data_IF_556029906530
#
_entry.id   IF_556029906530
#
_cell.length_a   1.000
_cell.length_b   1.000
_cell.length_c   1.000
_cell.angle_alpha   90.00
_cell.angle_beta   90.00
_cell.angle_gamma   90.00
#
_symmetry.space_group_name_H-M   'P 1'
#
loop_
_entity.id
_entity.type
_entity.pdbx_description
1 polymer ?
#
# COMPACT_ATOMS: atom_id res chain seq x y z
N UNK A 1 30.65 -9.38 -4.71
CA UNK A 1 29.06 -10.39 -5.24
C UNK A 1 28.34 -9.75 -4.18
N UNK A 2 28.51 -10.12 -2.84
CA UNK A 2 27.69 -10.35 -2.11
C UNK A 2 27.03 -8.93 -1.46
N UNK A 3 27.74 -7.92 -1.71
CA UNK A 3 27.22 -6.46 -1.65
C UNK A 3 26.14 -6.11 -2.44
N UNK A 4 26.15 -6.48 -3.63
CA UNK A 4 25.15 -6.09 -4.70
C UNK A 4 23.63 -7.02 -4.69
N UNK A 5 24.22 -8.52 -3.97
CA UNK A 5 22.93 -9.28 -3.52
C UNK A 5 22.14 -8.37 -2.38
N UNK A 6 23.07 -7.93 -1.41
CA UNK A 6 22.29 -7.06 -0.27
C UNK A 6 21.52 -6.24 -0.38
N UNK A 7 22.14 -5.65 -1.45
CA UNK A 7 21.19 -3.99 -1.89
C UNK A 7 19.84 -4.52 -2.54
N UNK A 8 19.79 -5.57 -3.58
CA UNK A 8 19.04 -6.54 -4.39
C UNK A 8 17.98 -6.83 -3.12
N UNK A 9 18.52 -7.26 -2.47
CA UNK A 9 17.34 -8.10 -1.37
C UNK A 9 16.53 -6.98 -0.31
N UNK A 10 17.56 -5.84 0.03
CA UNK A 10 17.59 -5.20 0.80
C UNK A 10 15.80 -4.28 0.20
N UNK A 11 16.18 -3.75 -0.75
CA UNK A 11 14.75 -3.05 -1.84
C UNK A 11 13.59 -4.28 -1.84
N UNK A 12 14.03 -5.39 -2.27
CA UNK A 12 12.85 -6.25 -2.03
C UNK A 12 12.39 -6.51 -0.88
N UNK A 13 12.70 -7.08 0.32
CA UNK A 13 12.18 -7.22 1.43
C UNK A 13 11.73 -6.08 2.37
N UNK A 14 12.33 -5.34 1.96
CA UNK A 14 11.72 -3.98 2.69
C UNK A 14 10.12 -3.18 2.22
N UNK A 15 10.40 -3.47 0.67
CA UNK A 15 9.23 -2.36 0.37
C UNK A 15 8.08 -3.49 -0.41
N UNK A 16 8.45 -4.80 -0.35
CA UNK A 16 7.33 -5.61 0.16
C UNK A 16 6.71 -5.59 1.52
N UNK A 17 8.08 -5.62 2.58
CA UNK A 17 7.24 -5.74 3.62
C UNK A 17 6.28 -4.24 3.97
N UNK A 18 6.70 -3.20 3.79
CA UNK A 18 5.74 -2.08 3.85
C UNK A 18 4.57 -2.46 2.98
N UNK A 19 4.54 -2.77 1.68
CA UNK A 19 3.34 -3.22 0.90
C UNK A 19 2.32 -3.62 1.97
N UNK A 20 2.94 -5.21 2.42
CA UNK A 20 2.21 -5.63 2.69
C UNK A 20 1.64 -5.27 4.65
N UNK A 21 2.38 -4.37 4.66
CA UNK A 21 2.08 -3.79 6.36
C UNK A 21 0.85 -2.99 5.95
N UNK A 22 0.87 -1.92 4.86
CA UNK A 22 0.30 -0.80 4.55
C UNK A 22 -1.52 -1.86 3.96
N UNK A 23 -1.52 -2.95 2.77
CA UNK A 23 -2.93 -3.66 2.77
C UNK A 23 -3.13 -4.41 3.70
N UNK A 24 -2.40 -5.00 4.93
CA UNK A 24 -2.67 -5.80 5.88
C UNK A 24 -4.20 -4.39 6.86
N UNK A 25 -3.04 -2.98 7.19
CA UNK A 25 -3.97 -2.18 7.66
C UNK A 25 -4.88 -1.90 7.13
N UNK A 26 -5.15 -1.38 5.79
CA UNK A 26 -5.85 -0.96 4.90
C UNK A 26 -7.55 -2.07 4.97
N UNK A 27 -7.18 -3.23 4.51
CA UNK A 27 -7.71 -4.35 4.96
C UNK A 27 -8.58 -5.11 6.01
N UNK A 28 -7.73 -4.93 7.33
CA UNK A 28 -7.78 -5.40 8.48
C UNK A 28 -9.30 -5.43 9.16
N UNK A 29 -10.20 -4.73 8.64
CA UNK A 29 -11.52 -3.95 9.50
C UNK A 29 -12.67 -4.46 8.16
N UNK A 30 -12.37 -4.43 6.69
CA UNK A 30 -12.83 -4.34 5.69
C UNK A 30 -12.86 -5.34 4.49
N UNK A 31 -12.08 -6.50 4.82
CA UNK A 31 -11.56 -7.58 3.98
C UNK A 31 -10.75 -7.40 2.61
N UNK A 32 -11.25 -7.87 1.56
CA UNK A 32 -10.49 -7.27 0.30
C UNK A 32 -11.96 -6.49 -0.56
N UNK A 33 -13.17 -6.19 0.05
CA UNK A 33 -14.25 -5.45 -0.89
C UNK A 33 -13.85 -3.81 -0.66
N UNK A 34 -14.20 -3.79 -1.54
CA UNK A 34 -14.09 -1.87 -2.11
C UNK A 34 -15.68 -1.43 -2.16
N UNK A 35 -15.69 -0.63 -1.50
CA UNK A 35 -17.26 0.16 -1.64
C UNK A 35 -17.03 1.80 -2.23
N UNK A 36 -17.42 2.04 -3.16
CA UNK A 36 -17.28 3.12 -3.79
C UNK A 36 -18.90 4.11 -3.67
N UNK A 37 -18.73 5.41 -3.70
CA UNK A 37 -19.50 6.43 -4.56
C UNK A 37 -19.24 6.95 -5.86
N UNK A 38 -20.01 6.94 -7.13
CA UNK A 38 -19.80 7.40 -7.79
C UNK A 38 -20.78 8.67 -8.62
N UNK A 39 -20.68 9.67 -8.60
CA UNK A 39 -21.34 10.97 -9.47
C UNK A 39 -20.58 11.55 -10.73
N UNK A 40 -21.76 12.66 -11.41
CA UNK A 40 -21.35 13.53 -12.10
C UNK A 40 -19.86 14.00 -11.89
N UNK A 41 -18.75 14.17 -12.97
CA UNK A 41 -18.21 15.35 -13.05
C UNK A 41 -18.72 17.12 -12.32
N UNK A 42 -18.00 16.87 -11.41
CA UNK A 42 -18.17 18.65 -10.98
C UNK A 42 -17.88 19.52 -11.78
N UNK A 43 -18.41 20.06 -12.86
CA UNK A 43 -18.09 21.59 -13.01
C UNK A 43 -16.85 22.42 -13.12
N UNK A 44 -16.77 22.33 -11.72
CA UNK A 44 -15.41 23.00 -11.03
C UNK A 44 -14.07 21.40 -10.57
N UNK A 45 -14.07 20.77 -11.35
CA UNK A 45 -12.74 19.83 -11.29
C UNK A 45 -12.18 19.90 -12.48
N UNK A 46 -12.47 19.94 -14.04
CA UNK A 46 -11.89 20.29 -15.17
C UNK A 46 -10.84 20.87 -14.86
N UNK A 47 -9.43 20.38 -14.85
CA UNK A 47 -8.40 21.35 -14.63
C UNK A 47 -7.87 21.26 -15.73
N UNK A 48 -8.86 21.30 -17.06
CA UNK A 48 -8.27 21.22 -18.88
C UNK A 48 -9.80 22.26 -19.23
N UNK A 49 -9.92 23.62 -19.25
CA UNK A 49 -10.55 24.00 -20.26
C UNK A 49 -10.47 23.36 -21.37
N UNK A 50 -11.40 22.62 -21.84
CA UNK A 50 -11.73 22.25 -23.43
C UNK A 50 -12.28 21.30 -23.63
N UNK A 51 -13.04 20.50 -22.65
CA UNK A 51 -14.37 19.62 -23.45
C UNK A 51 -15.57 19.83 -22.63
N UNK A 52 -16.37 20.39 -22.90
CA UNK A 52 -17.98 20.29 -22.19
C UNK A 52 -18.24 19.24 -21.61
N UNK A 53 -18.16 18.85 -20.32
CA UNK A 53 -18.54 17.55 -19.52
C UNK A 53 -19.73 17.68 -19.66
N UNK A 54 -19.96 16.33 -20.79
CA UNK A 54 -21.39 15.96 -20.98
C UNK A 54 -21.69 15.15 -19.93
N UNK A 55 -22.49 15.67 -19.16
CA UNK A 55 -23.44 14.92 -17.92
C UNK A 55 -23.61 13.32 -18.28
N UNK A 56 -23.12 12.53 -17.42
CA UNK A 56 -23.20 11.05 -17.81
C UNK A 56 -24.43 10.98 -17.08
N UNK A 57 -25.56 9.77 -17.98
CA UNK A 57 -26.75 9.33 -16.72
C UNK A 57 -26.19 8.30 -15.66
N UNK A 58 -26.97 8.12 -14.82
CA UNK A 58 -26.82 7.25 -13.43
C UNK A 58 -26.82 5.58 -14.25
N UNK A 59 -27.70 5.62 -15.00
CA UNK A 59 -27.73 4.41 -16.10
C UNK A 59 -26.59 4.12 -16.47
N UNK A 60 -25.81 5.20 -17.49
CA UNK A 60 -23.90 4.75 -17.66
C UNK A 60 -23.45 4.43 -16.46
N UNK A 61 -23.12 5.35 -15.49
CA UNK A 61 -22.16 4.78 -14.47
C UNK A 61 -22.68 3.24 -13.82
N UNK A 62 -23.93 3.34 -13.59
CA UNK A 62 -24.03 1.73 -13.36
C UNK A 62 -23.99 0.59 -14.52
N UNK A 63 -23.99 0.70 -15.59
CA UNK A 63 -23.33 0.27 -16.48
C UNK A 63 -21.91 -0.18 -16.48
N UNK A 64 -21.11 0.65 -16.26
CA UNK A 64 -19.93 0.96 -16.43
C UNK A 64 -19.15 -0.23 -15.04
N UNK A 65 -19.70 0.99 -13.65
CA UNK A 65 -19.27 -0.88 -12.79
C UNK A 65 -19.58 -1.93 -12.53
N UNK A 66 -21.14 -2.51 -13.46
CA UNK A 66 -21.14 -4.12 -13.28
C UNK A 66 -20.25 -4.59 -14.32
N UNK A 67 -20.46 -3.63 -15.59
CA UNK A 67 -19.22 -4.51 -16.68
C UNK A 67 -17.74 -4.33 -15.93
N UNK A 68 -17.28 -3.93 -15.04
CA UNK A 68 -16.07 -4.38 -14.45
C UNK A 68 -16.34 -5.10 -12.48
N UNK A 69 -17.24 -6.43 -12.84
CA UNK A 69 -17.77 -6.80 -11.33
C UNK A 69 -17.88 -5.69 -10.61
N UNK A 70 -18.83 -4.74 -10.75
CA UNK A 70 -18.92 -3.54 -9.61
C UNK A 70 -20.91 -3.83 -8.87
N UNK A 71 -21.05 -4.42 -7.89
CA UNK A 71 -22.61 -4.52 -7.76
C UNK A 71 -22.82 -3.06 -6.85
N UNK A 72 -24.44 -2.86 -7.67
CA UNK A 72 -24.74 -1.36 -7.05
C UNK A 72 -25.44 -1.67 -5.63
N UNK A 73 -25.63 -0.82 -5.07
CA UNK A 73 -25.96 -0.89 -3.27
C UNK A 73 -27.25 -0.16 -3.58
N UNK A 74 -28.55 -0.71 -3.67
CA UNK A 74 -29.49 0.04 -4.22
C UNK A 74 -30.46 0.95 -3.01
N UNK A 75 -29.64 0.76 -1.92
CA UNK A 75 -30.78 1.35 -0.72
C UNK A 75 -29.92 2.33 -0.19
N UNK A 76 -28.45 2.24 -0.38
CA UNK A 76 -27.46 3.19 -0.34
C UNK A 76 -27.91 4.46 -0.37
N UNK A 77 -28.54 5.47 0.54
CA UNK A 77 -28.56 7.22 0.74
C UNK A 77 -27.76 7.48 1.21
N UNK A 78 -26.73 8.95 1.01
CA UNK A 78 -26.91 10.11 1.80
C UNK A 78 -27.55 10.91 2.34
N UNK A 79 -27.35 11.00 3.74
CA UNK A 79 -27.37 11.67 4.71
C UNK A 79 -27.32 12.67 5.35
N UNK A 80 -27.55 13.88 5.83
CA UNK A 80 -27.18 15.29 5.65
C UNK A 80 -26.43 16.52 4.83
N UNK A 81 -26.08 17.71 5.39
CA UNK A 81 -26.15 18.55 4.30
C UNK A 81 -24.25 18.06 4.17
N UNK A 82 -23.59 16.94 4.42
CA UNK A 82 -22.22 16.59 4.42
C UNK A 82 -22.17 14.96 3.47
N UNK A 83 -23.50 14.92 2.75
CA UNK A 83 -23.45 13.53 2.09
C UNK A 83 -23.26 12.52 2.68
N UNK A 84 -23.48 12.04 3.73
CA UNK A 84 -22.59 10.87 4.60
C UNK A 84 -23.68 9.25 4.12
N UNK A 85 -22.87 8.68 3.29
CA UNK A 85 -23.86 7.55 3.13
C UNK A 85 -23.73 6.65 4.55
N UNK A 86 -25.14 6.15 4.36
CA UNK A 86 -25.92 5.24 4.85
C UNK A 86 -25.51 3.42 4.42
N UNK A 87 -24.77 2.86 5.46
CA UNK A 87 -24.49 1.69 5.17
C UNK A 87 -24.78 0.24 5.94
N UNK A 88 -25.40 -0.70 5.57
CA UNK A 88 -25.70 -1.69 6.49
C UNK A 88 -24.30 -2.33 7.63
N UNK A 89 -25.15 -2.63 8.66
CA UNK A 89 -24.20 -2.81 10.23
C UNK A 89 -23.70 -3.93 9.50
N UNK A 90 -24.06 -5.06 9.38
CA UNK A 90 -23.27 -6.25 8.63
C UNK A 90 -22.05 -5.58 7.71
N UNK A 91 -22.24 -4.68 6.46
CA UNK A 91 -21.17 -4.54 5.96
C UNK A 91 -19.86 -3.58 6.68
N UNK A 92 -19.89 -2.80 8.05
CA UNK A 92 -19.05 -2.17 8.73
C UNK A 92 -19.03 -2.42 9.87
N UNK A 93 -19.24 -4.07 10.19
CA UNK A 93 -19.31 -4.73 11.75
C UNK A 93 -18.07 -4.37 12.18
N UNK A 94 -17.32 -4.94 11.55
CA UNK A 94 -15.65 -4.95 12.17
C UNK A 94 -15.36 -3.49 12.96
N UNK A 95 -16.18 -2.24 11.99
CA UNK A 95 -15.25 -1.13 12.34
C UNK A 95 -16.10 -0.39 13.52
N UNK A 96 -17.74 -0.71 14.21
CA UNK A 96 -17.64 -0.16 15.14
C UNK A 96 -16.76 -0.69 16.20
N UNK A 97 -17.08 -0.05 17.12
CA UNK A 97 -16.01 0.44 18.08
C UNK A 97 -16.65 0.18 19.89
N UNK A 98 -18.72 0.92 19.48
CA UNK A 98 -19.74 1.41 20.19
C UNK A 98 -20.99 0.48 19.82
N UNK A 99 -21.71 -0.04 20.50
CA UNK A 99 -23.20 -0.65 20.23
C UNK A 99 -23.94 1.00 19.19
N UNK A 100 -24.40 0.46 18.47
CA UNK A 100 -25.30 1.58 18.02
C UNK A 100 -26.43 1.88 17.72
N UNK A 101 -27.01 0.79 18.79
CA UNK A 101 -28.55 0.79 19.65
C UNK A 101 -27.96 1.49 20.69
N UNK A 102 -27.14 1.74 21.08
CA UNK A 102 -26.78 2.90 22.49
C UNK A 102 -26.99 4.26 22.49
N UNK A 103 -27.17 4.43 20.64
CA UNK A 103 -27.10 6.03 20.26
C UNK A 103 -28.74 6.54 20.71
N UNK A 104 -28.58 7.59 21.04
CA UNK A 104 -29.79 8.70 21.23
C UNK A 104 -30.65 8.02 19.82
N UNK A 105 -32.05 8.10 20.24
CA UNK A 105 -33.10 8.10 18.96
C UNK A 105 -32.83 8.62 17.93
N UNK A 106 -32.65 9.83 18.37
CA UNK A 106 -32.35 11.03 17.24
C UNK A 106 -31.04 11.44 16.58
N UNK A 107 -30.30 10.32 17.12
CA UNK A 107 -28.62 10.72 16.96
C UNK A 107 -28.91 9.80 15.64
N UNK A 108 -27.37 9.78 14.52
CA UNK A 108 -27.20 9.05 13.59
C UNK A 108 -26.22 8.47 14.13
N UNK A 109 -25.81 7.47 14.22
CA UNK A 109 -24.94 6.38 14.70
C UNK A 109 -23.84 6.74 13.67
N UNK A 110 -22.06 7.06 13.66
CA UNK A 110 -21.71 7.43 12.81
C UNK A 110 -20.19 6.75 12.79
N UNK A 111 -19.77 5.45 12.03
CA UNK A 111 -18.28 5.61 11.76
C UNK A 111 -17.54 7.02 11.04
N UNK A 112 -16.74 7.54 12.08
CA UNK A 112 -16.16 9.16 12.34
C UNK A 112 -15.26 8.84 11.44
N UNK A 113 -14.53 10.37 11.15
CA UNK A 113 -12.88 10.13 10.50
C UNK A 113 -12.03 10.71 11.36
N UNK A 114 -10.87 11.40 11.18
CA UNK A 114 -9.99 11.77 12.05
C UNK A 114 -10.78 13.34 12.05
N UNK A 115 -10.70 14.24 10.98
CA UNK A 115 -11.36 15.28 10.40
C UNK A 115 -12.39 15.88 10.90
N UNK A 116 -13.68 14.45 10.61
CA UNK A 116 -14.55 15.44 11.09
C UNK A 116 -15.10 14.65 12.24
N UNK A 117 -14.07 14.14 13.40
CA UNK A 117 -14.04 14.12 14.90
C UNK A 117 -13.52 15.28 15.21
N UNK A 118 -12.64 16.22 14.81
CA UNK A 118 -12.35 17.41 15.11
C UNK A 118 -13.23 18.05 15.10
N UNK A 119 -14.17 18.16 13.58
CA UNK A 119 -15.02 19.14 13.50
C UNK A 119 -15.98 19.30 14.27
N UNK A 120 -16.54 18.07 15.26
CA UNK A 120 -17.13 17.81 15.91
C UNK A 120 -16.86 18.60 17.32
N UNK A 121 -15.93 18.30 17.14
CA UNK A 121 -15.46 18.82 18.61
C UNK A 121 -14.78 20.50 18.71
N UNK A 122 -15.27 21.00 17.50
CA UNK A 122 -15.15 22.53 17.19
C UNK A 122 -13.63 22.50 17.35
N UNK A 123 -12.46 21.94 17.17
CA UNK A 123 -11.03 22.03 16.49
C UNK A 123 -10.98 21.92 14.92
N UNK A 124 -11.41 23.13 14.28
CA UNK A 124 -11.05 23.65 13.30
C UNK A 124 -9.62 24.17 13.15
N UNK A 125 -8.95 23.63 12.16
CA UNK A 125 -7.14 23.86 12.41
C UNK A 125 -6.92 24.43 12.98
N UNK A 126 -6.81 23.05 14.04
CA UNK A 126 -5.69 22.49 15.06
C UNK A 126 -4.27 22.38 14.38
N UNK A 127 -3.71 23.72 14.20
CA UNK A 127 -1.77 23.75 14.04
C UNK A 127 -1.20 22.76 14.98
N UNK A 128 -1.22 21.75 14.94
CA UNK A 128 0.08 20.81 15.74
C UNK A 128 1.36 21.32 15.13
N UNK A 129 1.67 22.16 16.31
CA UNK A 129 3.18 22.03 16.54
C UNK A 129 3.85 20.92 16.10
N UNK A 130 5.14 21.19 15.74
CA UNK A 130 5.95 20.09 15.43
C UNK A 130 6.56 19.52 16.76
N UNK A 131 5.59 18.43 17.01
CA UNK A 131 5.13 17.41 18.13
C UNK A 131 6.46 16.07 17.41
N UNK A 132 6.94 14.73 19.25
CA UNK A 132 7.27 14.04 18.56
C UNK A 132 6.51 13.00 18.39
N UNK A 133 6.91 11.92 17.85
CA UNK A 133 5.93 10.93 17.75
C UNK A 133 5.02 10.28 18.79
N UNK A 134 5.22 10.54 19.72
CA UNK A 134 4.93 10.10 21.49
C UNK A 134 3.67 10.96 21.84
N UNK A 135 4.18 12.25 21.21
CA UNK A 135 2.89 13.13 21.88
C UNK A 135 2.27 13.48 20.75
N UNK A 136 1.94 12.97 19.32
CA UNK A 136 1.49 12.88 18.54
C UNK A 136 0.77 11.94 18.94
N UNK A 137 0.88 10.49 19.10
CA UNK A 137 -0.21 9.20 20.10
C UNK A 137 -0.58 9.52 20.85
N UNK A 138 -0.25 10.51 21.66
CA UNK A 138 -1.05 10.63 23.06
C UNK A 138 -2.18 11.68 22.28
N UNK A 139 -2.01 12.56 21.53
CA UNK A 139 -3.07 13.18 21.55
C UNK A 139 -4.05 12.56 20.31
N UNK A 140 -3.73 11.84 19.62
CA UNK A 140 -4.69 10.77 18.90
C UNK A 140 -5.25 9.86 19.95
N UNK A 141 -4.78 9.26 20.85
CA UNK A 141 -5.56 8.93 21.44
C UNK A 141 -6.47 9.58 23.06
N UNK A 142 -5.93 10.80 23.10
CA UNK A 142 -7.20 11.90 23.65
C UNK A 142 -8.16 12.50 23.20
N UNK A 143 -8.10 12.62 21.56
CA UNK A 143 -8.83 12.70 20.66
C UNK A 143 -9.78 11.47 20.68
N UNK A 144 -9.41 10.76 20.79
CA UNK A 144 -10.12 9.32 20.23
C UNK A 144 -11.32 8.85 21.89
N UNK A 145 -10.40 9.18 22.81
CA UNK A 145 -11.64 8.95 24.24
C UNK A 145 -12.29 10.37 24.26
N UNK A 146 -12.18 11.54 23.65
CA UNK A 146 -13.33 12.68 23.10
C UNK A 146 -14.29 12.10 22.36
N UNK A 147 -14.02 11.87 21.17
CA UNK A 147 -14.89 11.21 20.09
C UNK A 147 -15.82 10.19 20.49
N UNK A 148 -14.95 9.08 21.11
CA UNK A 148 -15.88 7.79 20.61
C UNK A 148 -16.83 7.53 21.94
N UNK A 149 -18.11 6.94 21.65
CA UNK A 149 -19.48 6.82 22.13
C UNK A 149 -19.92 8.27 22.71
N UNK A 150 -19.78 9.16 22.40
CA UNK A 150 -20.16 10.27 22.45
C UNK A 150 -21.34 11.05 21.30
N UNK A 151 -21.74 11.63 21.65
CA UNK A 151 -23.19 12.35 21.08
C UNK A 151 -22.89 13.73 20.71
N UNK A 152 -22.73 14.70 19.30
CA UNK A 152 -22.70 15.56 19.15
C UNK A 152 -23.50 15.95 18.22
N UNK A 153 -23.86 18.05 18.34
CA UNK A 153 -25.21 18.72 17.32
C UNK A 153 -24.21 19.63 17.08
N UNK A 154 -24.37 19.44 15.71
CA UNK A 154 -24.11 20.58 14.70
C UNK A 154 -24.53 21.66 14.53
N UNK A 155 -24.33 22.94 14.60
CA UNK A 155 -25.04 24.29 14.23
C UNK A 155 -26.18 24.28 13.44
N UNK A 156 -26.46 23.29 12.51
CA UNK A 156 -27.48 22.93 11.39
C UNK A 156 -28.57 22.11 12.08
N UNK A 157 -28.38 21.41 13.49
CA UNK A 157 -29.40 20.83 14.45
C UNK A 157 -28.94 19.43 13.68
N UNK A 158 -27.92 18.52 13.02
CA UNK A 158 -27.63 17.49 12.72
C UNK A 158 -26.96 16.61 14.25
N UNK A 159 -27.41 15.68 14.36
CA UNK A 159 -27.51 15.07 15.68
C UNK A 159 -26.36 13.51 14.92
N UNK A 160 -24.88 13.47 15.59
CA UNK A 160 -24.21 12.22 15.49
C UNK A 160 -23.63 11.75 16.71
N UNK A 161 -23.51 10.51 16.72
CA UNK A 161 -23.16 9.67 17.64
C UNK A 161 -22.42 9.01 16.80
N UNK A 162 -20.79 8.76 17.66
CA UNK A 162 -19.61 8.08 17.19
C UNK A 162 -19.51 6.32 17.65
N UNK A 163 -19.66 6.08 16.65
CA UNK A 163 -19.56 4.76 17.43
C UNK A 163 -18.56 3.75 16.95
N UNK A 164 -17.54 4.56 16.53
CA UNK A 164 -16.24 4.06 15.75
C UNK A 164 -15.64 4.85 14.99
N UNK A 165 -13.70 4.68 14.38
CA UNK A 165 -13.60 5.40 13.32
C UNK A 165 -13.44 4.62 12.42
N UNK A 166 -13.43 5.38 11.48
CA UNK A 166 -12.69 4.80 9.78
C UNK A 166 -11.29 4.58 9.61
N UNK A 167 -10.70 3.58 9.04
CA UNK A 167 -8.84 3.67 8.79
C UNK A 167 -9.31 5.38 7.65
N UNK A 168 -7.83 5.78 8.48
CA UNK A 168 -7.37 7.37 7.89
C UNK A 168 -6.49 8.04 8.95
N UNK A 169 -5.78 9.22 8.11
CA UNK A 169 -4.66 9.54 9.13
C UNK A 169 -5.25 10.68 9.75
N UNK A 170 -4.18 10.85 11.27
CA UNK A 170 -4.53 11.82 12.21
C UNK A 170 -3.28 12.95 12.16
N UNK A 171 -3.88 13.75 11.46
CA UNK A 171 -2.93 14.66 10.95
C UNK A 171 -1.41 14.66 9.89
N UNK A 172 -1.43 13.35 8.89
CA UNK A 172 -0.64 12.95 8.45
C UNK A 172 -0.79 13.39 6.95
N UNK A 173 0.08 13.62 5.85
CA UNK A 173 -0.32 13.50 4.63
C UNK A 173 -0.11 12.04 4.09
N UNK A 174 1.45 11.94 4.47
CA UNK A 174 1.45 10.76 3.50
C UNK A 174 2.30 9.57 4.58
N UNK A 175 2.49 8.52 3.87
CA UNK A 175 3.40 7.42 5.07
C UNK A 175 4.62 8.19 5.47
N UNK A 176 5.68 8.74 4.98
CA UNK A 176 7.03 9.83 5.39
C UNK A 176 6.62 9.89 7.03
N UNK A 177 8.30 10.09 7.37
CA UNK A 177 8.49 10.24 8.61
C UNK A 177 8.81 12.07 9.09
N UNK A 178 8.28 12.88 8.36
CA UNK A 178 8.49 14.08 8.22
C UNK A 178 7.61 14.79 9.30
N UNK A 179 6.85 14.40 9.55
CA UNK A 179 5.84 14.68 10.79
C UNK A 179 5.96 14.83 12.16
N UNK A 180 7.05 13.49 11.58
CA UNK A 180 6.87 12.43 13.39
C UNK A 180 8.30 13.14 13.34
N UNK A 181 9.38 12.98 12.97
CA UNK A 181 10.93 13.55 13.33
C UNK A 181 10.90 14.65 13.04
N UNK A 182 11.31 15.18 14.48
CA UNK A 182 12.13 16.64 14.69
C UNK A 182 13.15 16.71 14.34
N UNK A 183 14.04 17.22 12.77
CA UNK A 183 15.24 17.98 13.25
C UNK A 183 16.27 16.65 12.60
N UNK A 184 15.35 16.10 11.72
CA UNK A 184 16.16 15.18 11.05
C UNK A 184 16.47 15.08 9.74
N UNK A 185 17.87 15.23 8.91
CA UNK A 185 18.19 15.46 7.66
C UNK A 185 17.69 14.27 7.01
N UNK A 186 17.30 14.99 5.79
CA UNK A 186 16.59 14.28 4.30
C UNK A 186 16.85 12.57 4.15
N UNK A 187 16.47 11.91 5.05
CA UNK A 187 16.56 10.48 4.86
C UNK A 187 16.04 10.21 3.61
N UNK A 188 16.71 9.14 2.39
CA UNK A 188 16.21 8.79 1.19
C UNK A 188 15.23 7.73 1.21
N UNK A 189 14.77 7.28 3.00
CA UNK A 189 13.48 6.69 3.20
C UNK A 189 12.36 7.46 3.08
N UNK A 190 12.66 8.66 3.87
CA UNK A 190 11.54 9.87 3.82
C UNK A 190 11.41 10.43 2.36
N UNK A 191 11.63 10.31 1.39
CA UNK A 191 11.83 10.75 0.03
C UNK A 191 10.77 9.25 -0.99
N UNK A 192 10.89 8.27 -0.59
CA UNK A 192 10.19 6.97 -0.94
C UNK A 192 8.42 7.22 -0.14
N UNK A 193 8.86 7.41 0.97
CA UNK A 193 7.18 7.02 1.93
C UNK A 193 6.42 8.62 1.39
N UNK A 194 6.89 9.73 1.09
CA UNK A 194 6.45 10.68 0.84
C UNK A 194 5.72 10.53 -0.33
N UNK A 195 5.99 9.59 -1.26
CA UNK A 195 5.19 9.67 -2.36
C UNK A 195 4.18 8.20 -2.20
N UNK A 196 3.89 7.72 -1.02
CA UNK A 196 3.05 6.88 -0.40
C UNK A 196 1.69 7.55 0.14
N UNK A 197 0.72 8.03 -0.56
CA UNK A 197 -0.62 8.24 0.18
C UNK A 197 -1.13 8.25 1.23
N UNK A 198 -1.86 8.61 2.03
CA UNK A 198 -3.02 7.84 2.99
C UNK A 198 -3.75 8.19 2.73
N UNK A 199 -4.61 7.08 2.48
CA UNK A 199 -6.18 6.61 2.52
C UNK A 199 -6.94 7.11 3.23
N UNK A 200 -7.96 8.37 2.72
CA UNK A 200 -8.81 9.45 3.59
C UNK A 200 -10.18 9.14 2.84
N UNK A 201 -10.86 8.16 4.12
CA UNK A 201 -12.39 8.36 3.35
C UNK A 201 -13.30 9.52 4.11
N UNK A 202 -14.62 9.50 3.46
CA UNK A 202 -15.54 10.54 4.35
C UNK A 202 -16.46 9.38 5.25
N UNK A 203 -16.86 10.06 6.56
CA UNK A 203 -17.87 9.72 7.48
C UNK A 203 -18.94 8.58 6.72
N UNK A 204 -19.27 7.64 7.53
CA UNK A 204 -20.25 6.91 7.20
C UNK A 204 -21.32 6.73 8.40
N UNK A 205 -22.72 6.57 7.92
CA UNK A 205 -23.76 6.53 9.18
C UNK A 205 -24.18 4.91 8.77
N UNK A 206 -24.26 4.51 10.27
CA UNK A 206 -24.90 2.50 10.22
C UNK A 206 -25.99 2.66 10.59
N UNK A 207 -26.67 2.27 9.53
CA UNK A 207 -27.96 1.48 9.50
C UNK A 207 -28.35 1.07 10.95
N UNK A 208 -28.89 1.23 12.35
CA UNK A 208 -29.52 0.60 13.33
C UNK A 208 -30.86 0.74 13.44
N UNK A 209 -31.74 0.69 12.02
CA UNK A 209 -33.07 0.63 11.90
C UNK A 209 -33.85 1.69 12.32
N UNK A 210 -33.21 3.05 12.83
CA UNK A 210 -34.13 4.08 13.33
C UNK A 210 -33.66 5.26 12.45
N UNK A 211 -33.45 5.19 11.09
CA UNK A 211 -33.06 6.17 10.53
C UNK A 211 -34.33 7.09 10.36
N UNK A 212 -35.43 7.21 10.16
CA UNK A 212 -36.77 7.62 10.39
C UNK A 212 -36.31 8.49 11.59
N UNK A 213 -35.98 8.52 12.49
CA UNK A 213 -36.08 9.41 13.86
C UNK A 213 -35.19 10.38 13.70
N UNK A 214 -33.68 10.39 12.74
CA UNK A 214 -32.48 10.73 12.61
C UNK A 214 -32.91 12.31 12.17
N UNK A 215 -32.31 13.00 13.04
CA UNK A 215 -31.92 14.44 13.29
C UNK A 215 -30.84 14.75 11.93
N UNK A 216 -31.17 15.08 10.84
CA UNK A 216 -30.58 15.09 9.93
C UNK A 216 -30.20 16.92 9.56
N UNK A 217 -31.22 17.61 10.20
CA UNK A 217 -30.77 19.14 10.13
C UNK A 217 -31.47 19.75 9.41
N UNK A 218 -31.97 21.61 9.19
CA UNK A 218 -32.40 22.27 8.85
C UNK A 218 -32.20 22.12 7.36
N UNK A 219 -32.82 22.28 5.95
CA UNK A 219 -32.45 22.23 4.73
C UNK A 219 -32.23 20.72 4.07
N UNK A 220 -32.52 19.77 4.43
CA UNK A 220 -31.23 18.35 3.61
C UNK A 220 -32.11 18.49 2.05
N UNK A 221 -34.15 19.12 2.21
CA UNK A 221 -34.38 18.85 0.92
C UNK A 221 -34.36 19.63 -0.30
N UNK A 222 -33.37 20.07 -0.27
CA UNK A 222 -33.14 21.65 -1.34
C UNK A 222 -32.25 21.30 -2.05
N UNK A 223 -31.08 20.57 -2.04
CA UNK A 223 -29.84 20.50 -3.12
C UNK A 223 -29.26 19.49 -3.19
N UNK A 224 -30.41 18.14 -3.15
CA UNK A 224 -29.69 16.61 -4.06
C UNK A 224 -29.62 17.12 -5.67
N UNK A 225 -28.70 17.72 -6.18
CA UNK A 225 -28.52 17.65 -7.68
C UNK A 225 -27.93 17.14 -8.13
N UNK A 226 -27.33 16.33 -7.47
CA UNK A 226 -26.28 14.96 -7.65
C UNK A 226 -26.41 13.06 -7.60
N UNK A 227 -26.95 12.66 -8.49
CA UNK A 227 -27.28 11.61 -7.83
C UNK A 227 -26.22 10.83 -7.92
N UNK A 228 -26.09 10.10 -6.68
CA UNK A 228 -24.56 9.50 -6.19
C UNK A 228 -25.07 7.59 -6.00
N UNK A 229 -24.47 6.95 -7.26
CA UNK A 229 -24.38 5.57 -7.28
C UNK A 229 -23.33 5.04 -6.30
N UNK A 230 -23.63 4.00 -5.25
CA UNK A 230 -23.05 3.46 -4.71
C UNK A 230 -23.28 1.91 -5.41
N UNK A 231 -21.51 1.35 -5.15
CA UNK A 231 -21.55 -0.03 -5.14
C UNK A 231 -20.26 -0.53 -4.60
N UNK A 232 -20.12 -1.74 -4.26
CA UNK A 232 -19.18 -2.92 -4.05
C UNK A 232 -18.37 -3.53 -4.95
N UNK A 233 -17.35 -3.79 -4.88
CA UNK A 233 -16.35 -4.85 -5.79
C UNK A 233 -16.21 -5.96 -4.65
N UNK A 234 -16.33 -6.97 -4.92
CA UNK A 234 -16.20 -8.31 -4.00
C UNK A 234 -14.26 -8.41 -3.80
N UNK A 235 -13.64 -7.90 -4.61
CA UNK A 235 -12.26 -7.84 -4.58
C UNK A 235 -11.30 -6.95 -5.23
N UNK A 236 -10.29 -6.55 -4.92
CA UNK A 236 -9.36 -5.53 -5.49
C UNK A 236 -9.10 -5.65 -6.72
N UNK A 237 -9.05 -6.94 -7.21
CA UNK A 237 -8.51 -7.02 -8.61
C UNK A 237 -9.49 -6.19 -9.46
N UNK A 238 -10.72 -6.40 -9.33
CA UNK A 238 -11.66 -6.01 -10.40
C UNK A 238 -12.03 -4.37 -9.95
N UNK A 239 -11.93 -4.29 -8.39
CA UNK A 239 -11.91 -2.44 -8.42
C UNK A 239 -10.55 -1.63 -9.11
N UNK A 240 -9.63 -2.21 -9.44
CA UNK A 240 -8.51 -2.15 -9.91
C UNK A 240 -8.60 -2.09 -11.66
N UNK A 241 -9.34 -3.17 -12.07
CA UNK A 241 -9.64 -3.45 -13.34
C UNK A 241 -10.89 -2.05 -13.80
N UNK A 242 -11.36 -1.55 -13.45
CA UNK A 242 -12.37 -0.61 -13.07
C UNK A 242 -11.63 0.73 -12.68
N UNK A 243 -10.52 0.45 -11.95
CA UNK A 243 -9.99 2.15 -12.21
C UNK A 243 -9.03 2.29 -13.36
N UNK A 244 -7.75 1.19 -13.88
CA UNK A 244 -7.59 1.18 -15.03
C UNK A 244 -8.06 1.40 -16.44
N UNK A 245 -9.39 0.78 -16.73
CA UNK A 245 -10.10 0.86 -17.71
C UNK A 245 -11.57 1.27 -17.74
N UNK A 246 -11.81 1.84 -16.33
CA UNK A 246 -13.76 2.24 -16.19
C UNK A 246 -13.34 3.44 -16.66
N UNK A 247 -14.34 4.36 -16.90
CA UNK A 247 -14.96 5.72 -17.22
C UNK A 247 -14.56 6.98 -16.15
N UNK A 248 -14.57 6.11 -14.75
CA UNK A 248 -14.47 6.80 -13.46
C UNK A 248 -13.04 7.90 -13.55
N UNK A 249 -13.06 8.68 -13.10
CA UNK A 249 -11.59 9.57 -12.44
C UNK A 249 -12.08 9.36 -11.46
N UNK A 250 -10.78 9.06 -10.61
CA UNK A 250 -10.39 8.84 -9.07
C UNK A 250 -9.68 10.09 -8.85
N UNK A 251 -9.40 10.23 -7.38
CA UNK A 251 -9.18 11.78 -6.73
C UNK A 251 -7.53 11.53 -6.67
N UNK A 252 -6.61 10.86 -6.41
CA UNK A 252 -5.58 10.49 -6.51
C UNK A 252 -4.60 10.22 -7.97
N UNK A 253 -5.14 9.57 -8.77
CA UNK A 253 -4.97 8.88 -9.94
C UNK A 253 -5.66 9.58 -10.76
N UNK A 254 -5.31 10.35 -11.83
CA UNK A 254 -5.84 11.26 -13.03
C UNK A 254 -5.88 10.39 -14.13
N UNK A 255 -6.17 9.37 -14.72
CA UNK A 255 -6.21 9.07 -16.27
C UNK A 255 -6.73 9.70 -17.26
N UNK A 256 -6.47 9.83 -18.70
CA UNK A 256 -7.34 10.22 -19.29
C UNK A 256 -8.46 9.37 -20.11
N UNK A 257 -9.38 10.09 -20.60
CA UNK A 257 -10.76 9.77 -20.98
C UNK A 257 -11.86 9.25 -19.86
N UNK A 258 -11.80 10.00 -19.08
CA UNK A 258 -12.87 9.87 -17.77
C UNK A 258 -13.84 10.68 -18.17
N UNK A 259 -15.33 10.30 -17.19
CA UNK A 259 -16.61 10.59 -17.77
C UNK A 259 -17.56 11.28 -16.43
N UNK A 260 -16.90 10.81 -14.82
CA UNK A 260 -17.58 10.87 -14.00
C UNK A 260 -16.65 10.58 -13.16
N UNK A 261 -16.64 10.92 -11.76
CA UNK A 261 -16.04 10.84 -10.49
C UNK A 261 -16.18 9.50 -9.63
N UNK A 262 -15.57 8.63 -9.51
CA UNK A 262 -15.50 7.72 -7.81
C UNK A 262 -14.65 8.46 -6.86
N UNK A 263 -14.94 7.75 -5.72
CA UNK A 263 -14.16 7.97 -4.52
C UNK A 263 -14.74 6.83 -3.96
N UNK A 264 -13.73 6.44 -3.32
CA UNK A 264 -13.54 5.06 -2.24
C UNK A 264 -13.64 5.54 -1.12
N UNK A 265 -15.45 4.73 -0.35
CA UNK A 265 -16.06 4.73 0.69
C UNK A 265 -15.36 4.25 2.05
N UNK A 266 -14.87 3.15 1.57
CA UNK A 266 -14.25 1.87 2.35
C UNK A 266 -13.49 0.57 1.56
N UNK A 267 -12.59 0.21 2.21
CA UNK A 267 -11.87 -0.72 1.27
C UNK A 267 -10.42 -0.02 0.96
N UNK A 268 -9.44 -1.48 0.60
CA UNK A 268 -8.03 -0.70 0.64
C UNK A 268 -8.35 -0.18 -1.25
N UNK A 269 -8.18 1.34 -1.44
CA UNK A 269 -8.38 1.93 -2.51
C UNK A 269 -7.26 1.20 -3.47
N UNK A 270 -8.05 0.99 -4.84
CA UNK A 270 -7.57 0.68 -6.17
C UNK A 270 -6.07 1.71 -6.31
N UNK A 271 -6.76 2.75 -6.16
CA UNK A 271 -5.35 3.90 -6.57
C UNK A 271 -4.15 3.67 -5.87
N UNK A 272 -4.51 3.43 -4.77
CA UNK A 272 -3.21 3.05 -3.48
C UNK A 272 -1.96 1.58 -4.30
N UNK A 273 -3.33 0.48 -4.47
CA UNK A 273 -2.65 -0.66 -5.51
C UNK A 273 -1.83 -0.31 -6.36
N UNK A 274 -2.43 0.38 -7.47
CA UNK A 274 -1.56 0.95 -8.37
C UNK A 274 -0.29 1.92 -8.45
N UNK A 275 0.09 2.93 -7.45
CA UNK A 275 0.96 3.11 -6.56
C UNK A 275 2.11 1.83 -6.10
N UNK A 276 1.50 1.74 -5.16
CA UNK A 276 2.41 0.26 -5.18
C UNK A 276 2.97 -0.96 -6.53
N UNK A 277 2.15 -1.17 -6.95
CA UNK A 277 2.42 -1.54 -8.40
C UNK A 277 3.47 -0.53 -9.31
N UNK A 278 3.48 0.61 -9.43
CA UNK A 278 4.49 1.26 -10.02
C UNK A 278 5.54 1.12 -9.42
N UNK A 279 5.86 1.19 -8.09
CA UNK A 279 7.18 1.53 -7.16
C UNK A 279 7.67 0.17 -7.24
N UNK A 280 7.17 -0.86 -7.22
CA UNK A 280 7.31 -2.10 -7.34
C UNK A 280 7.89 -2.74 -9.01
N UNK A 281 7.39 -2.20 -9.68
CA UNK A 281 8.02 -1.89 -11.40
C UNK A 281 9.47 -0.98 -10.99
N UNK A 282 9.64 0.12 -10.66
CA UNK A 282 10.89 1.14 -10.27
C UNK A 282 11.84 -0.14 -9.70
N UNK A 283 11.24 -0.48 -8.63
CA UNK A 283 12.33 -1.70 -7.95
C UNK A 283 12.67 -2.49 -8.92
N UNK A 284 11.88 -3.35 -9.61
CA UNK A 284 12.30 -4.53 -10.21
C UNK A 284 13.35 -4.43 -11.42
N UNK A 285 13.26 -2.99 -11.53
CA UNK A 285 14.29 -2.38 -13.30
C UNK A 285 15.61 -2.22 -12.50
N UNK A 286 15.15 -1.65 -11.27
CA UNK A 286 16.54 -1.08 -10.28
C UNK A 286 16.88 -2.62 -9.77
N UNK A 287 16.54 -3.49 -9.13
CA UNK A 287 17.03 -5.10 -8.86
C UNK A 287 17.90 -5.77 -10.47
N UNK A 288 16.82 -5.47 -11.30
CA UNK A 288 17.76 -6.03 -13.04
C UNK A 288 18.78 -5.35 -13.28
N UNK A 289 19.11 -4.22 -13.16
CA UNK A 289 20.25 -3.46 -13.45
C UNK A 289 21.23 -3.85 -12.41
N UNK A 290 21.46 -4.13 -11.43
CA UNK A 290 22.09 -4.34 -10.17
C UNK A 290 22.30 -5.81 -10.67
N UNK A 291 21.05 -6.96 -10.98
CA UNK A 291 21.51 -7.92 -11.26
C UNK A 291 22.76 -8.13 -12.24
N UNK A 292 22.71 -7.37 -13.83
CA UNK A 292 23.17 -7.44 -15.07
C UNK A 292 25.00 -7.17 -14.01
N UNK A 293 25.27 -6.49 -13.23
CA UNK A 293 26.56 -5.98 -12.40
C UNK A 293 26.61 -6.93 -11.90
N UNK A 294 26.56 -7.66 -11.52
CA UNK A 294 26.60 -8.92 -10.24
C UNK A 294 26.90 -10.15 -11.52
N UNK A 295 26.20 -10.33 -12.40
CA UNK A 295 26.69 -11.22 -13.21
C UNK A 295 27.75 -10.97 -13.94
N UNK A 296 28.10 -9.98 -14.71
CA UNK A 296 29.40 -9.60 -15.10
C UNK A 296 30.61 -9.88 -13.97
N UNK A 297 30.17 -9.19 -12.68
CA UNK A 297 31.27 -9.36 -11.53
C UNK A 297 31.43 -11.08 -11.36
N UNK A 298 30.18 -11.80 -11.27
CA UNK A 298 30.42 -13.62 -10.98
C UNK A 298 31.27 -13.90 -12.07
N UNK A 299 31.13 -13.80 -13.64
CA UNK A 299 31.44 -14.49 -14.70
C UNK A 299 32.65 -13.76 -14.50
N UNK A 300 33.15 -12.66 -14.52
CA UNK A 300 34.41 -12.10 -14.28
C UNK A 300 35.15 -12.69 -12.95
N UNK A 301 34.83 -12.96 -12.04
CA UNK A 301 35.45 -14.21 -11.18
C UNK A 301 35.87 -15.07 -11.08
N UNK A 302 34.71 -15.97 -11.82
CA UNK A 302 34.74 -17.40 -11.81
C UNK A 302 35.51 -17.92 -13.27
N UNK A 303 35.78 -16.77 -13.98
CA UNK A 303 37.12 -16.98 -15.49
C UNK A 303 37.98 -16.70 -14.76
N UNK A 304 38.44 -15.86 -13.56
CA UNK A 304 39.86 -15.70 -13.03
C UNK A 304 40.13 -16.90 -12.24
N UNK A 305 38.82 -16.72 -11.57
CA UNK A 305 39.21 -18.93 -10.14
C UNK A 305 40.01 -19.81 -11.66
N UNK A 306 39.31 -20.14 -12.83
CA UNK A 306 39.62 -20.90 -13.63
C UNK A 306 41.56 -21.06 -14.50
N UNK A 307 41.46 -19.68 -14.26
CA UNK A 307 42.66 -18.95 -14.78
C UNK A 307 43.97 -19.57 -14.25
N UNK A 308 43.69 -19.14 -12.73
CA UNK A 308 44.20 -19.48 -11.89
C UNK A 308 44.37 -20.57 -11.04
N UNK A 309 43.73 -21.56 -11.61
CA UNK A 309 43.68 -22.70 -11.28
C UNK A 309 44.51 -23.90 -12.76
N UNK A 310 45.03 -22.84 -13.77
CA UNK A 310 45.42 -24.02 -15.05
C UNK A 310 46.52 -25.16 -14.94
N UNK A 311 47.02 -24.58 -13.99
CA UNK A 311 48.45 -25.66 -13.81
C UNK A 311 47.68 -27.29 -12.79
N UNK A 312 46.86 -26.99 -12.13
CA UNK A 312 45.84 -27.99 -11.63
C UNK A 312 44.94 -28.57 -12.49
N UNK A 313 44.15 -27.71 -13.21
CA UNK A 313 43.92 -28.44 -14.47
C UNK A 313 44.32 -28.92 -15.58
N UNK A 314 45.61 -28.31 -15.21
CA UNK A 314 46.33 -29.42 -16.50
C UNK A 314 47.15 -30.89 -15.90
N UNK A 315 47.27 -31.08 -14.97
CA UNK A 315 47.72 -32.00 -13.42
C UNK A 315 46.39 -32.89 -13.72
N UNK A 316 45.23 -32.60 -13.51
CA UNK A 316 44.01 -33.43 -13.65
C UNK A 316 43.80 -34.03 -15.39
N UNK A 317 43.85 -33.32 -16.27
CA UNK A 317 44.10 -33.90 -17.40
C UNK A 317 45.09 -34.62 -17.60
N UNK A 318 46.44 -34.69 -17.41
CA UNK A 318 47.69 -35.83 -17.49
C UNK A 318 46.84 -37.06 -16.47
N UNK A 319 46.30 -37.41 -15.59
CA UNK A 319 45.91 -38.01 -14.31
C UNK A 319 44.53 -38.77 -15.20
N UNK A 320 43.94 -38.55 -16.84
CA UNK A 320 43.14 -38.89 -17.88
C UNK A 320 41.91 -38.26 -16.94
N UNK A 321 41.84 -37.44 -16.76
CA UNK A 321 39.79 -36.35 -16.53
C UNK A 321 39.69 -35.58 -17.71
N UNK A 322 38.21 -35.94 -17.98
CA UNK A 322 38.53 -35.84 -19.23
C UNK A 322 37.56 -34.11 -19.22
N UNK A 323 37.28 -33.46 -20.26
CA UNK A 323 37.05 -32.21 -20.15
C UNK A 323 35.40 -31.98 -19.96
N UNK A 324 34.57 -32.83 -19.81
CA UNK A 324 33.26 -33.21 -19.45
C UNK A 324 33.23 -32.92 -17.65
N UNK A 325 34.01 -33.97 -16.58
CA UNK A 325 34.32 -34.02 -15.77
C UNK A 325 34.80 -32.97 -14.93
N UNK A 326 36.14 -32.35 -15.42
CA UNK A 326 36.13 -30.76 -15.61
C UNK A 326 34.98 -29.75 -15.19
N UNK A 327 34.10 -30.25 -16.01
CA UNK A 327 33.19 -29.02 -16.53
C UNK A 327 32.09 -29.11 -15.30
N UNK A 328 31.53 -30.42 -15.14
CA UNK A 328 30.74 -30.53 -14.01
C UNK A 328 31.83 -30.36 -12.60
N UNK A 329 32.73 -30.52 -12.30
CA UNK A 329 34.09 -30.24 -11.16
C UNK A 329 33.37 -29.06 -10.74
N UNK A 330 34.42 -27.81 -12.09
CA UNK A 330 34.00 -26.67 -11.78
C UNK A 330 32.66 -26.07 -11.30
N UNK A 331 31.89 -26.52 -12.34
CA UNK A 331 30.38 -26.22 -12.20
C UNK A 331 29.58 -25.83 -10.57
N UNK A 332 29.41 -27.73 -10.25
CA UNK A 332 29.61 -27.65 -8.74
C UNK A 332 30.42 -26.52 -7.95
N UNK A 333 31.30 -26.27 -8.03
CA UNK A 333 32.14 -26.02 -7.27
C UNK A 333 31.67 -24.27 -7.39
N UNK A 334 31.34 -23.55 -8.72
CA UNK A 334 30.68 -22.52 -8.57
C UNK A 334 29.69 -22.23 -7.82
N UNK A 335 28.62 -23.32 -8.18
CA UNK A 335 27.22 -23.39 -7.65
C UNK A 335 27.21 -23.35 -6.33
N UNK A 336 28.25 -24.37 -5.21
CA UNK A 336 28.28 -23.71 -4.50
C UNK A 336 28.84 -22.44 -3.52
N UNK A 337 29.85 -22.14 -4.41
CA UNK A 337 29.93 -20.97 -4.24
C UNK A 337 29.10 -19.63 -4.14
N UNK A 338 28.03 -19.14 -5.08
CA UNK A 338 27.25 -18.94 -4.97
C UNK A 338 25.85 -18.92 -4.17
N UNK A 339 25.74 -19.92 -4.37
CA UNK A 339 24.69 -20.12 -2.83
C UNK A 339 25.11 -20.50 -1.58
N UNK A 340 26.43 -19.91 -1.59
CA UNK A 340 26.82 -19.33 0.21
C UNK A 340 27.02 -18.25 -0.32
N UNK A 341 27.10 -17.48 -1.07
CA UNK A 341 27.20 -15.79 -1.66
C UNK A 341 25.79 -15.60 -1.37
N UNK A 342 24.92 -16.01 -1.62
CA UNK A 342 23.16 -16.13 -1.61
C UNK A 342 22.52 -15.64 -0.42
N UNK A 343 23.44 -17.09 0.64
CA UNK A 343 22.82 -17.04 1.54
C UNK A 343 23.26 -16.06 2.75
N UNK A 344 24.88 -15.58 2.33
CA UNK A 344 25.17 -14.87 3.11
C UNK A 344 25.18 -13.42 3.26
N UNK A 345 24.49 -12.75 1.91
CA UNK A 345 24.12 -11.57 1.87
C UNK A 345 22.20 -11.50 1.97
N UNK A 346 21.34 -12.47 2.07
CA UNK A 346 20.17 -12.81 2.60
C UNK A 346 20.09 -12.90 3.98
N UNK A 347 21.25 -13.20 4.69
CA UNK A 347 21.76 -13.16 6.10
C UNK A 347 22.23 -11.59 6.63
N UNK A 348 22.90 -11.58 5.65
CA UNK A 348 23.46 -9.87 6.06
C UNK A 348 22.22 -8.98 6.01
N UNK A 349 21.36 -9.10 4.96
CA UNK A 349 20.06 -8.16 4.28
C UNK A 349 19.43 -8.25 5.80
N UNK A 350 19.05 -9.04 6.60
CA UNK A 350 18.04 -9.77 7.17
C UNK A 350 18.68 -9.16 8.98
N UNK A 351 19.46 -9.18 8.98
CA UNK A 351 20.25 -8.41 10.30
C UNK A 351 20.27 -7.14 10.17
N UNK A 352 20.31 -6.87 8.85
CA UNK A 352 20.28 -4.92 8.78
C UNK A 352 19.12 -4.41 8.62
N UNK A 353 17.76 -5.48 8.04
CA UNK A 353 16.46 -5.09 8.58
C UNK A 353 16.03 -4.86 10.08
N UNK A 354 16.66 -6.11 10.68
CA UNK A 354 15.95 -6.17 12.48
C UNK A 354 16.98 -5.41 13.18
N UNK A 355 17.79 -4.70 12.81
CA UNK A 355 18.77 -3.67 13.07
C UNK A 355 18.02 -2.13 12.76
N UNK A 356 17.69 -1.97 11.49
CA UNK A 356 16.50 -1.00 11.20
C UNK A 356 14.93 -0.53 12.43
N UNK A 357 14.70 -1.95 12.38
CA UNK A 357 13.29 -2.06 13.18
C UNK A 357 14.01 -1.65 14.32
N UNK A 358 14.50 -1.74 15.14
CA UNK A 358 15.32 -1.98 16.38
C UNK A 358 15.42 -0.52 16.27
N UNK A 359 15.79 0.29 16.04
CA UNK A 359 16.11 1.98 16.23
C UNK A 359 15.02 2.86 15.68
N UNK A 360 14.18 2.30 14.99
CA UNK A 360 13.21 2.30 14.05
C UNK A 360 11.29 2.17 14.45
N UNK A 361 11.48 1.49 14.44
CA UNK A 361 10.74 0.18 15.48
C UNK A 361 9.09 1.21 15.69
N UNK A 362 9.79 1.76 17.00
CA UNK A 362 8.66 3.05 17.21
C UNK A 362 8.38 3.85 16.86
N UNK A 363 8.50 4.05 15.84
CA UNK A 363 8.22 5.44 14.84
C UNK A 363 7.43 4.65 14.05
N UNK A 364 7.67 3.27 13.34
CA UNK A 364 7.16 2.98 12.26
C UNK A 364 5.89 2.52 12.81
N UNK A 365 5.89 1.83 14.09
CA UNK A 365 4.72 1.83 14.94
C UNK A 365 3.44 2.61 15.26
N UNK A 366 4.12 3.89 15.49
CA UNK A 366 3.14 5.30 15.79
C UNK A 366 2.26 5.39 14.64
N UNK A 367 3.32 5.72 13.70
CA UNK A 367 2.98 5.97 11.93
C UNK A 367 1.82 5.08 11.67
N UNK A 368 2.13 3.98 11.88
CA UNK A 368 0.59 2.87 11.39
C UNK A 368 -0.24 3.50 12.17
N UNK A 369 0.11 3.62 13.33
CA UNK A 369 -1.37 4.04 14.77
C UNK A 369 -2.41 5.12 13.88
N UNK A 370 -1.19 5.99 13.89
CA UNK A 370 -1.93 7.32 12.90
C UNK A 370 -2.31 7.25 11.54
N UNK A 371 -1.65 6.44 10.73
CA UNK A 371 -2.13 6.88 9.74
C UNK A 371 -3.18 5.82 9.45
N UNK A 372 -3.52 4.87 9.91
CA UNK A 372 -5.43 4.01 9.72
C UNK A 372 -5.62 4.24 11.36
N UNK A 373 -5.51 5.06 12.02
CA UNK A 373 -6.57 5.20 13.16
C UNK A 373 -6.82 4.09 13.83
N UNK A 374 -5.75 3.69 14.43
CA UNK A 374 -6.18 2.59 15.16
C UNK A 374 -5.96 1.93 16.85
N UNK A 375 -6.62 1.47 17.01
CA UNK A 375 -6.85 1.44 18.59
C UNK A 375 -5.37 1.77 19.15
N UNK A 376 -4.98 0.44 19.72
CA UNK A 376 -3.86 -0.20 19.71
C UNK A 376 -2.38 0.68 18.85
N UNK A 377 -1.22 0.69 19.51
CA UNK A 377 -0.34 -0.04 18.61
C UNK A 377 0.41 -0.46 18.03
N UNK A 378 0.36 -0.63 16.84
CA UNK A 378 0.62 -2.37 16.41
C UNK A 378 2.31 -2.43 16.22
N UNK A 379 2.75 -3.78 16.32
CA UNK A 379 4.17 -4.18 15.97
C UNK A 379 3.97 -4.48 14.55
N UNK A 380 5.10 -3.02 13.96
CA UNK A 380 5.10 -3.44 12.62
C UNK A 380 6.40 -4.03 12.17
N UNK A 381 6.50 -4.50 10.85
CA UNK A 381 7.82 -5.52 10.53
C UNK A 381 7.89 -5.34 9.27
N UNK A 382 8.38 -4.21 8.64
CA UNK A 382 8.34 -4.30 7.01
C UNK A 382 9.54 -5.10 6.84
N UNK A 383 9.40 -6.29 6.80
CA UNK A 383 9.89 -7.51 6.25
C UNK A 383 9.00 -8.04 5.33
N UNK A 384 8.76 -8.58 3.99
CA UNK A 384 8.48 -9.23 3.04
C UNK A 384 8.79 -9.84 1.78
N UNK A 385 8.33 -11.11 1.80
CA UNK A 385 9.23 -11.98 0.81
C UNK A 385 8.40 -11.67 -0.40
N UNK A 386 9.28 -11.42 -1.61
CA UNK A 386 8.04 -11.44 -2.97
C UNK A 386 8.83 -12.86 -4.29
N UNK A 387 7.97 -13.38 -4.67
CA UNK A 387 8.29 -14.08 -5.96
C UNK A 387 9.39 -13.78 -6.74
N UNK A 388 9.60 -12.39 -6.83
CA UNK A 388 10.89 -11.83 -7.54
C UNK A 388 12.33 -12.16 -7.03
N UNK A 389 12.28 -12.32 -5.67
CA UNK A 389 13.60 -12.92 -4.81
C UNK A 389 13.94 -14.06 -5.64
N UNK A 390 12.90 -15.00 -5.39
CA UNK A 390 12.74 -16.42 -6.27
C UNK A 390 13.81 -16.69 -7.65
N UNK A 391 13.51 -15.82 -8.34
CA UNK A 391 13.10 -15.25 -9.45
C UNK A 391 14.87 -15.05 -9.14
N UNK A 392 15.23 -14.05 -9.06
CA UNK A 392 16.61 -13.86 -8.66
C UNK A 392 17.74 -14.83 -8.45
N UNK A 393 16.98 -15.36 -7.53
CA UNK A 393 18.30 -16.47 -7.11
C UNK A 393 18.40 -18.19 -7.85
N UNK A 394 17.32 -17.85 -8.58
CA UNK A 394 17.31 -19.30 -9.68
C UNK A 394 18.05 -18.83 -10.81
N UNK A 395 17.64 -17.41 -10.78
CA UNK A 395 18.66 -16.98 -12.54
C UNK A 395 20.18 -16.98 -12.17
N UNK A 396 20.48 -16.43 -10.40
CA UNK A 396 21.85 -16.46 -10.78
C UNK A 396 22.50 -17.64 -10.41
N UNK A 397 21.85 -19.07 -10.00
CA UNK A 397 22.51 -20.31 -9.79
C UNK A 397 22.62 -20.63 -10.94
N UNK A 398 21.84 -20.13 -12.25
CA UNK A 398 22.39 -21.04 -13.57
C UNK A 398 23.66 -20.31 -14.35
N UNK A 399 24.34 -18.63 -13.63
CA UNK A 399 25.48 -18.31 -13.96
C UNK A 399 27.14 -19.51 -13.92
N UNK A 400 26.55 -20.34 -12.56
CA UNK A 400 27.16 -21.63 -12.01
C UNK A 400 27.89 -22.42 -13.94
N UNK A 401 26.76 -22.96 -14.18
CA UNK A 401 26.75 -23.66 -15.33
C UNK A 401 27.16 -22.98 -16.40
N UNK A 402 26.38 -21.59 -16.92
CA UNK A 402 27.07 -20.69 -17.85
C UNK A 402 28.49 -20.72 -17.91
N UNK A 403 29.24 -20.37 -16.42
CA UNK A 403 30.57 -19.86 -16.77
C UNK A 403 31.65 -20.92 -16.79
N UNK A 404 31.04 -22.07 -16.66
CA UNK A 404 31.92 -23.35 -17.25
C UNK A 404 31.89 -23.41 -18.51
N UNK A 405 30.79 -23.39 -19.44
CA UNK A 405 30.58 -23.25 -21.10
C UNK A 405 31.47 -21.90 -21.18
N UNK A 406 31.19 -21.04 -21.17
CA UNK A 406 31.63 -20.00 -21.54
C UNK A 406 33.36 -19.85 -21.39
N UNK A 407 34.04 -20.88 -20.37
CA UNK A 407 34.91 -20.96 -20.30
C UNK A 407 35.78 -22.61 -21.12
N UNK A 408 34.54 -23.00 -21.74
CA UNK A 408 34.83 -24.64 -22.24
C UNK A 408 36.26 -24.60 -22.58
N UNK A 409 36.58 -23.69 -23.21
CA UNK A 409 38.02 -23.92 -24.06
C UNK A 409 39.65 -24.50 -23.38
N UNK A 410 39.56 -23.65 -21.79
CA UNK A 410 40.50 -23.67 -20.62
C UNK A 410 40.47 -24.81 -20.22
N UNK A 411 39.55 -25.72 -20.32
CA UNK A 411 39.28 -26.95 -20.00
C UNK A 411 39.61 -28.03 -20.68
N UNK A 412 40.71 -27.70 -21.90
CA UNK A 412 40.90 -28.52 -22.89
C UNK A 412 42.72 -28.95 -22.69
N UNK A 413 43.39 -30.07 -22.85
CA UNK A 413 44.59 -29.83 -23.15
C UNK A 413 45.27 -28.82 -24.05
N UNK A 414 46.13 -28.11 -23.42
CA UNK A 414 46.84 -27.50 -24.51
C UNK A 414 47.89 -28.82 -25.21
N UNK A 415 47.32 -29.16 -26.28
CA UNK A 415 48.34 -29.82 -27.19
C UNK A 415 49.48 -29.03 -27.49
N UNK A 416 50.46 -29.12 -26.78
CA UNK A 416 52.02 -28.46 -27.18
C UNK A 416 52.24 -29.20 -28.70
#
# INVERSE_FOLDING_TARGET
MSIIFCLIFILELFFNGLRDSYIKFSQSKVGGQVIISANNLSPYISLKETKETKEISSAEMIQDIEKFGGKILKNTRSVTRYYIPVLSKPSVQNLIEVDPSNAPKDAIPILTTTSFGELLLGKYDNKINKLTAVEYLSRYQDYRDKVLGKTFETDNGEKFFVVGLLPGSYHLSNYSFYTLEKNVDTTLLNELLDDIPLQGFEPIAVDNGNQDSWQTGQNVKQNVKYEMVYAVFDNQKDARHYLEQGKASFRMVTLDDRSYNANVILGLSPEITFIFNFFQIIIRIISFILFIVATVVILSTNTRLIAQDEEEIALYCSLGATKSQLKIFYGIYFFILIVSALIFAYFITSLVLIFFHLFRGQLINIQAALAFSLKDVPQVFWYGVSSDILVIIVATLLLAPLSTLLNSRKFSPRVV
#
